data_IF_172369571397
#
_entry.id   IF_172369571397
#
_cell.length_a   1.000
_cell.length_b   1.000
_cell.length_c   1.000
_cell.angle_alpha   90.00
_cell.angle_beta   90.00
_cell.angle_gamma   90.00
#
_symmetry.space_group_name_H-M   'P 1'
#
loop_
_entity.id
_entity.type
_entity.pdbx_description
1 polymer ?
#
# COMPACT_ATOMS: atom_id res chain seq x y z
N UNK A 1 -9.88 2.43 5.66
CA UNK A 1 -8.68 1.87 6.68
C UNK A 1 -7.94 2.61 6.81
N UNK A 2 -7.90 2.45 8.33
CA UNK A 2 -7.05 3.68 8.91
C UNK A 2 -6.02 3.31 10.00
N UNK A 3 -4.83 3.36 10.35
CA UNK A 3 -3.86 2.99 11.04
C UNK A 3 -3.68 3.40 12.22
N UNK A 4 -2.93 3.03 13.85
CA UNK A 4 -2.37 3.90 14.42
C UNK A 4 -1.23 3.76 14.26
N UNK A 5 -0.59 3.83 15.58
CA UNK A 5 0.85 3.46 16.11
C UNK A 5 1.39 2.18 15.90
N UNK A 6 2.88 1.95 15.19
CA UNK A 6 3.22 0.97 15.18
C UNK A 6 2.72 0.75 13.57
N UNK A 7 3.52 -0.79 12.84
CA UNK A 7 3.75 -1.22 11.87
C UNK A 7 2.32 -1.82 11.65
N UNK A 8 1.73 -1.54 10.79
CA UNK A 8 0.36 -1.58 10.37
C UNK A 8 0.72 -2.67 8.81
N UNK A 9 -0.84 -3.35 8.75
CA UNK A 9 -1.03 -3.84 7.77
C UNK A 9 -2.62 -3.64 7.09
N UNK A 10 -2.62 -3.74 5.37
CA UNK A 10 -3.63 -3.22 4.95
C UNK A 10 -3.52 -3.85 3.57
N UNK A 11 -4.92 -4.41 3.27
CA UNK A 11 -5.21 -5.24 2.15
C UNK A 11 -5.95 -4.19 0.85
N UNK A 12 -5.77 -4.17 0.10
CA UNK A 12 -6.68 -3.51 -0.80
C UNK A 12 -6.67 -4.23 -1.93
N UNK A 13 -8.64 -4.86 -2.11
CA UNK A 13 -8.54 -5.46 -3.45
C UNK A 13 -9.92 -5.11 -4.17
N UNK A 14 -10.07 -3.95 -3.94
CA UNK A 14 -11.06 -3.13 -4.33
C UNK A 14 -10.58 -2.06 -4.96
N UNK A 15 -11.04 -1.18 -6.12
CA UNK A 15 -10.58 0.49 -6.23
C UNK A 15 -11.11 1.42 -5.44
N UNK A 16 -12.17 0.79 -4.32
CA UNK A 16 -12.97 1.60 -3.25
C UNK A 16 -11.98 1.64 -2.14
N UNK A 17 -10.86 0.88 -1.90
CA UNK A 17 -9.84 0.39 -0.49
C UNK A 17 -9.33 2.24 -0.28
N UNK A 18 -9.36 3.00 0.55
CA UNK A 18 -8.48 4.06 1.07
C UNK A 18 -7.73 3.27 2.45
N UNK A 19 -6.06 3.85 2.05
CA UNK A 19 -6.08 3.70 3.93
C UNK A 19 -5.49 4.82 3.67
N UNK A 20 -5.28 5.52 5.22
CA UNK A 20 -4.86 6.24 5.79
C UNK A 20 -4.00 6.36 7.30
N UNK A 21 -2.46 6.75 7.20
CA UNK A 21 -1.93 6.44 8.19
C UNK A 21 -1.26 8.03 8.31
N UNK A 22 -1.06 8.22 10.08
CA UNK A 22 -0.23 9.10 10.25
C UNK A 22 1.19 9.36 10.47
N UNK A 23 1.85 10.74 9.92
CA UNK A 23 2.83 10.89 10.29
C UNK A 23 3.89 10.35 11.38
N UNK A 24 5.00 9.28 11.04
CA UNK A 24 5.86 8.76 11.86
C UNK A 24 5.11 7.79 13.13
N UNK A 25 4.03 7.21 12.38
CA UNK A 25 3.09 6.51 12.67
C UNK A 25 3.95 5.21 13.11
N UNK A 26 4.24 4.31 12.21
CA UNK A 26 5.57 3.19 11.82
C UNK A 26 5.86 2.85 10.80
N UNK A 27 6.35 2.13 10.21
CA UNK A 27 6.78 0.89 9.30
C UNK A 27 5.70 0.46 8.48
N UNK A 28 4.75 1.00 7.46
CA UNK A 28 3.39 0.26 6.96
C UNK A 28 3.33 -0.15 5.40
N UNK A 29 2.17 -1.47 5.54
CA UNK A 29 2.52 -2.27 4.43
C UNK A 29 1.17 -2.34 4.39
N UNK A 30 0.89 -2.45 2.59
CA UNK A 30 -0.48 -2.64 1.83
C UNK A 30 0.14 -3.92 0.87
N UNK A 31 -0.69 -4.86 0.64
CA UNK A 31 -0.98 -5.54 0.32
C UNK A 31 -1.93 -5.23 -1.20
N UNK A 32 -1.70 -5.83 -2.40
CA UNK A 32 -2.71 -5.35 -2.95
C UNK A 32 -3.17 -6.41 -4.41
N UNK A 33 -4.69 -6.82 -4.48
CA UNK A 33 -4.76 -7.73 -5.40
C UNK A 33 -5.30 -6.78 -6.44
N UNK A 34 -4.98 -5.60 -6.98
CA UNK A 34 -5.24 -4.81 -7.96
C UNK A 34 -4.11 -3.54 -8.15
N UNK A 35 -4.03 -3.10 -9.63
CA UNK A 35 -3.07 -1.94 -9.42
C UNK A 35 -3.30 -0.75 -8.07
N UNK A 36 -2.18 -0.48 -7.23
CA UNK A 36 -2.72 0.16 -6.31
C UNK A 36 -1.54 1.61 -6.59
N UNK A 37 -1.15 2.61 -5.51
CA UNK A 37 -0.52 3.58 -5.88
C UNK A 37 -0.41 4.19 -4.08
N UNK A 38 0.48 3.86 -3.22
CA UNK A 38 0.72 4.44 -2.21
C UNK A 38 0.17 5.44 -1.61
N UNK A 39 -0.70 5.69 -0.13
CA UNK A 39 -1.03 7.27 -0.18
C UNK A 39 0.03 7.10 0.67
N UNK A 40 0.08 8.87 1.46
CA UNK A 40 1.03 9.23 2.57
C UNK A 40 1.29 8.35 3.62
N UNK A 41 2.52 8.52 4.01
CA UNK A 41 3.08 7.63 5.26
C UNK A 41 2.81 5.71 5.70
N UNK A 42 2.65 5.47 3.98
CA UNK A 42 2.63 4.17 4.13
C UNK A 42 4.12 3.69 3.35
N UNK A 43 5.22 3.05 3.99
CA UNK A 43 6.54 2.69 3.14
C UNK A 43 6.52 1.54 2.19
N UNK A 44 5.54 0.69 2.50
CA UNK A 44 5.63 -0.39 1.21
C UNK A 44 4.50 -0.91 0.68
N UNK A 45 4.22 -1.44 -0.44
CA UNK A 45 3.35 -2.00 -1.58
C UNK A 45 3.85 -3.10 -2.35
N UNK A 46 3.06 -4.60 -1.94
CA UNK A 46 3.38 -5.95 -2.22
C UNK A 46 1.71 -5.86 -3.35
N UNK A 47 2.26 -5.93 -4.73
CA UNK A 47 1.06 -6.51 -5.52
C UNK A 47 1.15 -8.28 -5.42
N UNK A 48 -0.12 -8.67 -5.09
CA UNK A 48 -0.58 -9.85 -5.25
C UNK A 48 -1.35 -10.22 -6.09
N UNK A 49 -1.91 -9.33 -6.67
CA UNK A 49 -3.42 -9.44 -7.38
C UNK A 49 -2.13 -9.64 -9.35
N UNK A 50 -1.96 -11.16 -9.37
CA UNK A 50 -1.83 -11.33 -11.03
C UNK A 50 -0.84 -10.93 -11.87
N UNK A 51 0.06 -11.52 -11.89
CA UNK A 51 1.07 -12.02 -13.01
C UNK A 51 2.00 -10.84 -12.90
N UNK A 52 3.49 -10.56 -12.48
CA UNK A 52 4.53 -9.28 -13.12
C UNK A 52 3.94 -8.43 -14.14
N UNK A 53 3.44 -7.33 -13.43
CA UNK A 53 3.68 -6.19 -13.87
C UNK A 53 5.23 -6.00 -14.13
N UNK A 54 6.11 -6.10 -14.82
CA UNK A 54 6.83 -5.93 -15.64
C UNK A 54 6.81 -4.57 -16.35
N UNK A 55 6.65 -3.44 -15.48
CA UNK A 55 6.94 -2.25 -15.89
C UNK A 55 6.00 -0.93 -15.01
N UNK A 56 6.76 -0.57 -13.66
CA UNK A 56 6.61 0.53 -13.65
C UNK A 56 7.51 1.32 -12.04
N UNK A 57 8.57 0.18 -11.81
CA UNK A 57 9.81 0.75 -11.26
C UNK A 57 10.52 1.93 -12.30
N UNK A 58 9.46 3.04 -12.66
CA UNK A 58 10.06 4.14 -12.83
C UNK A 58 10.02 4.77 -12.16
N UNK A 59 11.29 5.18 -10.84
CA UNK A 59 12.00 6.15 -10.32
C UNK A 59 12.69 7.01 -11.48
N UNK A 60 12.13 8.08 -12.04
CA UNK A 60 12.70 9.03 -12.66
C UNK A 60 13.05 10.30 -11.34
#
# INVERSE_FOLDING_TARGET
MTGGLGNDIYTVDSAGDVVTEALNAGTDKVFSSIGHTLTANVENLELTGIADLNSAANFT
#
